data_IF_952018370396
#
_entry.id   IF_952018370396
#
_cell.length_a   1.000
_cell.length_b   1.000
_cell.length_c   1.000
_cell.angle_alpha   90.00
_cell.angle_beta   90.00
_cell.angle_gamma   90.00
#
_symmetry.space_group_name_H-M   'P 1'
#
loop_
_entity.id
_entity.type
_entity.pdbx_description
1 polymer ?
#
# COMPACT_ATOMS: atom_id res chain seq x y z
N UNK A 1 15.02 30.75 -2.67
CA UNK A 1 14.24 29.31 -2.13
C UNK A 1 12.94 29.90 -2.02
N UNK A 2 12.29 29.88 -2.83
CA UNK A 2 10.35 30.18 -3.05
C UNK A 2 9.93 29.34 -4.28
N UNK A 3 10.45 28.78 -5.12
CA UNK A 3 9.69 27.97 -6.21
C UNK A 3 9.63 26.50 -5.85
N UNK A 4 10.64 26.17 -4.79
CA UNK A 4 10.21 24.66 -4.22
C UNK A 4 9.06 24.70 -3.49
N UNK A 5 9.25 25.65 -2.32
CA UNK A 5 7.55 25.69 -1.58
C UNK A 5 6.74 25.62 -2.53
N UNK A 6 6.70 26.29 -4.05
CA UNK A 6 5.50 26.59 -4.18
C UNK A 6 4.81 25.36 -5.08
N UNK A 7 5.99 24.46 -6.05
CA UNK A 7 5.23 23.09 -6.00
C UNK A 7 4.77 22.11 -5.26
N UNK A 8 5.70 22.06 -4.20
CA UNK A 8 5.17 21.04 -2.68
C UNK A 8 4.07 21.37 -2.31
N UNK A 9 3.39 22.66 -2.77
CA UNK A 9 2.15 23.09 -2.09
C UNK A 9 0.59 22.99 -2.99
N UNK A 10 1.32 23.08 -4.03
CA UNK A 10 0.66 23.18 -5.62
C UNK A 10 0.40 21.40 -5.90
N UNK A 11 1.39 20.60 -5.55
CA UNK A 11 1.75 19.30 -6.58
C UNK A 11 1.33 18.20 -5.45
N UNK A 12 1.46 18.51 -4.12
CA UNK A 12 1.10 17.59 -2.91
C UNK A 12 0.19 16.32 -3.15
N UNK A 13 -0.97 16.81 -3.56
CA UNK A 13 -2.07 16.61 -3.97
C UNK A 13 -1.59 15.07 -4.58
N UNK A 14 -1.50 15.09 -5.56
CA UNK A 14 -0.66 14.42 -6.89
C UNK A 14 -0.04 12.94 -6.08
N UNK A 15 0.30 13.06 -4.69
CA UNK A 15 0.85 12.34 -4.35
C UNK A 15 0.63 11.49 -3.13
N UNK A 16 -0.65 12.09 -2.87
CA UNK A 16 -1.91 10.86 -2.07
C UNK A 16 -2.14 10.07 -2.48
N UNK A 17 -2.46 9.78 -3.52
CA UNK A 17 -3.58 8.29 -4.18
C UNK A 17 -2.28 7.58 -4.12
N UNK A 18 -1.26 7.54 -4.82
CA UNK A 18 0.25 7.36 -5.51
C UNK A 18 0.34 6.16 -3.50
N UNK A 19 0.81 7.08 -2.80
CA UNK A 19 1.12 6.96 -1.13
C UNK A 19 0.14 6.29 -0.76
N UNK A 20 -1.18 6.12 -0.52
CA UNK A 20 -2.30 6.04 -0.02
C UNK A 20 -2.29 4.24 -0.46
N UNK A 21 -2.34 3.99 -2.33
CA UNK A 21 -2.25 2.49 -2.82
C UNK A 21 -0.93 1.93 -2.07
N UNK A 22 0.11 2.49 -1.66
CA UNK A 22 1.30 1.77 -1.54
C UNK A 22 0.99 1.54 -0.03
N UNK A 23 0.50 1.88 1.10
CA UNK A 23 0.20 1.55 2.28
C UNK A 23 -0.88 0.52 2.26
N UNK A 24 -2.24 0.52 1.29
CA UNK A 24 -2.90 -0.59 1.25
C UNK A 24 -2.00 -1.72 0.75
N UNK A 25 -1.29 -2.09 -0.37
CA UNK A 25 -0.62 -3.32 -0.54
C UNK A 25 0.15 -3.61 0.75
N UNK A 26 0.67 -2.43 1.40
CA UNK A 26 1.34 -3.14 2.44
C UNK A 26 0.29 -3.51 4.11
N UNK A 27 -0.67 -3.05 3.47
CA UNK A 27 -1.67 -3.74 4.65
C UNK A 27 -2.31 -4.42 4.41
N UNK A 28 -3.05 -5.03 2.78
CA UNK A 28 -3.23 -6.53 2.53
C UNK A 28 -2.24 -7.42 2.47
N UNK A 29 -0.79 -7.38 2.18
CA UNK A 29 0.09 -8.27 2.43
C UNK A 29 0.24 -8.61 3.95
N UNK A 30 0.61 -7.70 4.78
CA UNK A 30 0.36 -7.69 6.06
C UNK A 30 -0.70 -8.87 6.81
N UNK A 31 -1.70 -8.70 6.21
CA UNK A 31 -3.28 -9.22 6.58
C UNK A 31 -3.08 -10.57 5.99
N UNK A 32 -2.72 -10.86 4.66
CA UNK A 32 -2.89 -12.22 4.03
C UNK A 32 -1.50 -12.98 5.10
N UNK A 33 -0.85 -12.73 5.37
CA UNK A 33 0.46 -12.88 6.31
C UNK A 33 0.04 -13.65 7.39
N UNK A 34 -1.06 -13.13 8.19
CA UNK A 34 -1.73 -13.64 9.60
C UNK A 34 -2.93 -14.92 9.01
N UNK A 35 -3.28 -14.81 7.78
CA UNK A 35 -4.28 -15.86 7.21
C UNK A 35 -3.52 -16.74 6.46
N UNK A 36 -2.09 -17.12 6.73
CA UNK A 36 -1.72 -18.32 6.38
C UNK A 36 -1.84 -19.61 6.90
N UNK A 37 -2.91 -19.84 7.96
CA UNK A 37 -2.36 -21.03 9.27
C UNK A 37 -3.87 -21.90 8.40
N UNK A 38 -4.03 -21.87 7.12
CA UNK A 38 -4.69 -22.98 6.27
C UNK A 38 -4.43 -22.87 4.80
N UNK A 39 -2.72 -22.23 4.73
CA UNK A 39 -2.40 -22.22 3.25
C UNK A 39 -1.81 -23.95 3.07
N UNK A 40 -1.72 -24.35 1.76
CA UNK A 40 -1.69 -25.72 1.76
C UNK A 40 -1.86 -27.20 2.27
N UNK A 41 -3.20 -26.73 2.60
CA UNK A 41 -3.66 -27.46 4.15
C UNK A 41 -5.41 -27.93 3.12
N UNK A 42 -5.72 -26.93 1.89
CA UNK A 42 -6.77 -27.39 1.55
C UNK A 42 -6.47 -28.74 0.57
N UNK A 43 -7.96 -29.43 0.59
CA UNK A 43 -8.02 -30.62 0.09
C UNK A 43 -7.81 -30.43 -1.22
N UNK A 44 -8.30 -29.52 -2.04
CA UNK A 44 -7.91 -29.03 -3.69
C UNK A 44 -6.86 -28.54 -3.76
N UNK A 45 -5.63 -27.87 -2.87
CA UNK A 45 -4.58 -27.73 -3.03
C UNK A 45 -3.53 -27.82 -2.37
N UNK A 46 -3.67 -29.50 -1.90
CA UNK A 46 -2.66 -30.31 -1.24
C UNK A 46 -1.65 -30.71 -2.13
#
# INVERSE_FOLDING_TARGET
MVKLLQIVRDHWVHILVPMGFVIGCYLDRKNDEKLTAFRNKSMLYR
#
